data_IF_146112906038
#
_entry.id   IF_146112906038
#
_cell.length_a   1.000
_cell.length_b   1.000
_cell.length_c   1.000
_cell.angle_alpha   90.00
_cell.angle_beta   90.00
_cell.angle_gamma   90.00
#
_symmetry.space_group_name_H-M   'P 1'
#
loop_
_entity.id
_entity.type
_entity.pdbx_description
1 polymer ?
#
# COMPACT_ATOMS: atom_id res chain seq x y z
N UNK A 1 2.40 -13.01 14.33
CA UNK A 1 3.52 -13.51 13.25
C UNK A 1 3.69 -12.21 12.96
N UNK A 2 5.19 -11.51 12.98
CA UNK A 2 5.45 -10.37 12.57
C UNK A 2 6.10 -10.48 10.90
N UNK A 3 5.63 -9.43 10.19
CA UNK A 3 6.30 -9.34 8.90
C UNK A 3 6.81 -7.69 9.15
N UNK A 4 8.74 -7.64 8.35
CA UNK A 4 9.14 -6.91 7.97
C UNK A 4 8.29 -5.77 6.83
N UNK A 5 8.10 -4.64 6.95
CA UNK A 5 7.93 -3.92 5.80
C UNK A 5 8.66 -3.75 4.98
N UNK A 6 8.78 -3.33 3.39
CA UNK A 6 9.74 -3.54 2.46
C UNK A 6 9.06 -1.98 1.47
N UNK A 7 7.70 -1.55 2.05
CA UNK A 7 7.50 -0.18 1.54
C UNK A 7 5.84 0.25 2.63
N UNK A 8 6.06 1.46 2.44
CA UNK A 8 6.78 2.99 2.51
C UNK A 8 7.47 2.77 3.70
N UNK A 9 7.28 2.42 4.70
CA UNK A 9 8.05 2.31 6.39
C UNK A 9 9.23 1.41 6.29
N UNK A 10 10.05 1.16 5.58
CA UNK A 10 10.78 -0.09 5.49
C UNK A 10 11.95 -0.23 6.26
N UNK A 11 11.67 -1.49 6.73
CA UNK A 11 12.63 -2.28 8.04
C UNK A 11 11.77 -2.04 9.27
N UNK A 12 10.39 -1.54 9.30
CA UNK A 12 9.58 -1.92 10.40
C UNK A 12 8.61 -2.98 10.24
N UNK A 13 8.97 -4.07 11.18
CA UNK A 13 7.65 -4.68 11.85
C UNK A 13 6.50 -4.44 12.01
N UNK A 14 5.98 -5.33 11.96
CA UNK A 14 4.16 -5.27 12.06
C UNK A 14 3.78 -6.28 12.93
N UNK A 15 2.72 -6.26 13.61
CA UNK A 15 2.43 -7.47 14.27
C UNK A 15 1.16 -7.99 13.06
N UNK A 16 1.38 -9.03 12.49
CA UNK A 16 -0.22 -9.47 11.42
C UNK A 16 -1.14 -10.04 12.68
N UNK A 17 -2.55 -9.69 13.01
CA UNK A 17 -3.27 -10.11 13.25
C UNK A 17 -4.40 -11.19 12.28
N UNK A 18 -3.92 -10.81 10.93
CA UNK A 18 -4.95 -11.45 10.34
C UNK A 18 -4.18 -11.63 8.50
N UNK A 19 -5.77 -11.79 7.72
CA UNK A 19 -5.45 -11.46 6.21
C UNK A 19 -6.74 -11.36 5.56
N UNK A 20 -6.75 -10.62 4.78
CA UNK A 20 -8.26 -10.14 3.66
C UNK A 20 -7.57 -9.94 2.63
N UNK A 21 -9.05 -9.67 1.88
CA UNK A 21 -8.53 -9.35 0.15
C UNK A 21 -8.92 -7.32 0.14
N UNK A 22 -8.67 -6.53 0.14
CA UNK A 22 -9.15 -5.23 -0.43
C UNK A 22 -8.68 -4.97 -1.56
N UNK A 23 -9.76 -4.53 -2.35
CA UNK A 23 -9.56 -4.42 -4.36
C UNK A 23 -9.56 -5.58 -4.59
N UNK A 24 -9.87 -6.51 -4.12
CA UNK A 24 -9.14 -7.67 -5.10
C UNK A 24 -7.48 -8.70 -4.70
N UNK A 25 -6.80 -7.55 -3.92
CA UNK A 25 -5.66 -7.58 -3.46
C UNK A 25 -5.36 -8.45 -1.86
N UNK A 26 -4.32 -9.71 -1.87
CA UNK A 26 -4.49 -10.36 -0.36
C UNK A 26 -3.46 -8.85 0.40
N UNK A 27 -3.96 -9.03 1.39
CA UNK A 27 -3.46 -7.80 2.34
C UNK A 27 -3.41 -8.86 3.73
N UNK A 28 -2.28 -8.46 4.78
CA UNK A 28 -2.36 -8.40 5.87
C UNK A 28 -2.71 -7.86 6.97
N UNK A 29 -3.77 -7.95 7.40
CA UNK A 29 -3.99 -7.07 8.66
C UNK A 29 -3.06 -6.87 9.99
N UNK A 30 -2.61 -5.81 9.91
CA UNK A 30 -1.52 -5.07 10.42
C UNK A 30 -1.95 -4.75 12.56
N UNK A 31 -1.55 -4.44 13.47
CA UNK A 31 -1.90 -4.00 14.34
C UNK A 31 -0.53 -2.50 14.53
N UNK A 32 -1.21 -1.80 14.63
CA UNK A 32 -0.14 -0.22 14.13
C UNK A 32 0.00 0.02 16.64
N UNK A 33 1.36 0.96 16.37
CA UNK A 33 1.67 1.18 17.57
C UNK A 33 0.26 2.10 18.41
N UNK A 34 -0.32 3.44 17.62
CA UNK A 34 -1.63 3.50 18.36
C UNK A 34 -2.95 2.58 18.53
N UNK A 35 -2.82 1.14 18.59
CA UNK A 35 -3.91 0.21 18.64
C UNK A 35 -4.57 0.30 17.63
N UNK A 36 -4.76 0.87 16.25
CA UNK A 36 -5.45 1.16 15.37
C UNK A 36 -4.84 -0.07 14.47
N UNK A 37 -5.65 -0.95 13.16
CA UNK A 37 -5.01 -1.84 12.37
C UNK A 37 -5.20 -0.80 10.79
N UNK A 38 -4.30 -1.38 10.12
CA UNK A 38 -3.95 -1.41 8.55
C UNK A 38 -4.08 -2.37 8.48
N UNK A 39 -4.53 -2.18 6.95
CA UNK A 39 -4.71 -3.02 5.93
C UNK A 39 -3.08 -2.70 5.34
N UNK A 40 -2.24 -4.10 4.67
CA UNK A 40 -0.85 -3.70 3.97
C UNK A 40 -1.10 -5.26 3.09
N UNK A 41 -0.88 -4.48 1.78
CA UNK A 41 -1.04 -5.96 0.77
C UNK A 41 0.63 -6.43 1.08
N UNK A 42 0.15 -7.74 0.57
CA UNK A 42 1.54 -8.70 0.89
C UNK A 42 2.25 -8.27 -0.28
N UNK A 43 2.38 -7.22 -1.24
CA UNK A 43 3.46 -7.70 -1.72
C UNK A 43 4.39 -6.21 -1.51
N UNK A 44 4.00 -5.24 -0.22
CA UNK A 44 4.43 -4.31 0.68
C UNK A 44 5.59 -5.20 1.39
N UNK A 45 5.43 -6.31 1.36
CA UNK A 45 5.79 -7.30 2.58
C UNK A 45 7.10 -8.11 1.40
N UNK A 46 7.26 -7.81 0.15
CA UNK A 46 8.17 -9.05 -0.77
C UNK A 46 9.48 -7.41 -0.56
N UNK A 47 10.59 -8.56 -0.92
CA UNK A 47 11.74 -7.28 -1.04
C UNK A 47 11.53 -6.39 -2.59
N UNK A 48 10.90 -6.66 -4.05
CA UNK A 48 10.38 -6.58 -5.19
C UNK A 48 9.88 -5.48 -4.66
N UNK A 49 9.59 -4.60 -3.27
CA UNK A 49 9.01 -3.58 -3.33
C UNK A 49 10.09 -2.83 -3.05
N UNK A 50 11.41 -3.03 -2.53
CA UNK A 50 12.31 -2.35 -2.65
C UNK A 50 12.96 -1.37 -3.97
N UNK A 51 12.49 -1.58 -4.42
CA UNK A 51 12.61 -1.22 -6.05
C UNK A 51 11.75 0.19 -5.97
N UNK A 52 10.69 0.43 -5.57
CA UNK A 52 9.79 1.12 -5.36
C UNK A 52 10.25 2.59 -4.87
N UNK A 53 10.72 3.86 -5.53
CA UNK A 53 10.78 4.82 -4.48
C UNK A 53 9.88 5.68 -3.94
N UNK A 54 9.48 5.75 -2.29
CA UNK A 54 8.99 6.28 -2.02
C UNK A 54 9.53 7.88 -2.41
N UNK A 55 8.96 9.14 -2.51
CA UNK A 55 9.34 10.62 -2.67
C UNK A 55 7.89 11.45 -1.90
N UNK A 56 9.14 12.84 -1.28
CA UNK A 56 8.19 13.47 -0.40
C UNK A 56 7.17 14.00 -1.65
N UNK A 57 7.60 14.92 -3.21
CA UNK A 57 6.81 15.42 -3.91
C UNK A 57 6.29 14.41 -4.89
N UNK A 58 5.15 14.44 -4.97
CA UNK A 58 4.45 13.17 -6.17
C UNK A 58 5.13 13.63 -7.55
N UNK A 59 5.39 12.52 -8.26
CA UNK A 59 5.84 13.13 -9.67
C UNK A 59 4.84 13.49 -10.95
N UNK A 60 3.24 12.81 -10.54
CA UNK A 60 1.99 13.72 -10.85
C UNK A 60 1.29 14.69 -9.84
N UNK A 61 1.06 15.54 -10.78
CA UNK A 61 0.10 16.37 -9.52
C UNK A 61 -1.24 15.69 -9.11
N UNK A 62 -1.66 16.37 -8.33
CA UNK A 62 -3.54 15.59 -7.99
C UNK A 62 -4.10 16.34 -9.08
N UNK A 63 -4.13 17.03 -9.67
CA UNK A 63 -4.94 17.52 -10.99
C UNK A 63 -4.62 16.37 -12.12
N UNK A 64 -3.66 15.99 -12.65
CA UNK A 64 -3.30 15.12 -13.47
C UNK A 64 -3.40 13.57 -12.95
N UNK A 65 -3.29 12.95 -11.85
CA UNK A 65 -3.85 11.81 -11.53
C UNK A 65 -5.81 12.02 -11.23
N UNK A 66 -6.15 13.00 -10.98
CA UNK A 66 -7.62 12.76 -11.23
C UNK A 66 -8.50 13.04 -12.90
N UNK A 67 -7.54 13.71 -13.58
CA UNK A 67 -7.81 13.53 -15.18
C UNK A 67 -7.48 11.94 -15.91
N UNK A 68 -6.43 11.47 -15.51
CA UNK A 68 -6.36 10.02 -15.68
C UNK A 68 -7.04 8.86 -14.87
N UNK A 69 -8.02 9.55 -13.83
CA UNK A 69 -8.63 8.88 -13.39
C UNK A 69 -9.89 8.85 -14.18
N UNK A 70 -10.70 10.04 -14.17
CA UNK A 70 -11.55 10.42 -15.49
C UNK A 70 -11.83 9.41 -17.05
N UNK A 71 -10.17 9.69 -17.95
CA UNK A 71 -10.25 8.90 -18.86
C UNK A 71 -10.46 7.52 -18.39
N UNK A 72 -10.05 6.66 -17.50
CA UNK A 72 -10.26 5.29 -17.11
C UNK A 72 -11.76 5.34 -16.79
N UNK A 73 -12.25 5.96 -16.24
CA UNK A 73 -13.47 5.57 -15.78
C UNK A 73 -14.61 6.09 -16.70
N UNK A 74 -14.22 6.30 -17.57
CA UNK A 74 -14.57 6.69 -19.34
C UNK A 74 -14.73 5.80 -20.41
N UNK A 75 -13.30 4.69 -20.36
CA UNK A 75 -13.10 3.62 -21.19
C UNK A 75 -13.91 2.29 -20.56
N UNK A 76 -14.08 2.25 -19.31
CA UNK A 76 -14.41 0.99 -18.43
C UNK A 76 -16.19 1.25 -17.75
N UNK A 77 -16.60 2.32 -17.84
CA UNK A 77 -17.73 2.24 -18.10
C UNK A 77 -18.96 2.31 -19.17
#
# INVERSE_FOLDING_TARGET
MSVTLYHPRAGEEIFVTGRQRYCGEPAYVGRQPDGSLALIPIWMTQEVALTMAVREAPRLTLSCLRDLRREIDACVG
#
